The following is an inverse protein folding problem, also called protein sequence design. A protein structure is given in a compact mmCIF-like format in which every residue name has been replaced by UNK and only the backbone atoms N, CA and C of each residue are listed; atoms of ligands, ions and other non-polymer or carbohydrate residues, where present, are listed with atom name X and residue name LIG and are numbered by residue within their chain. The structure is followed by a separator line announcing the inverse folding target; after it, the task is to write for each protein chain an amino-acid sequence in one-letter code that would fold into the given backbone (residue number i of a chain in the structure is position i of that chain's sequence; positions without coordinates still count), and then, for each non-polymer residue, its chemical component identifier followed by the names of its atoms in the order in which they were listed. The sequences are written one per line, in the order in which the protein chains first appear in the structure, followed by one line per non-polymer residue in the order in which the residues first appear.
data_IF_970859571022
#
_entry.id   IF_970859571022
#
_cell.length_a   1.000
_cell.length_b   1.000
_cell.length_c   1.000
_cell.angle_alpha   90.00
_cell.angle_beta   90.00
_cell.angle_gamma   90.00
#
_symmetry.space_group_name_H-M   'P 1'
#
loop_
_entity.id
_entity.type
_entity.pdbx_description
1 polymer ?
#
# COMPACT_ATOMS: atom_id res chain seq x y z
N UNK A 1 33.23 -21.74 14.26
CA UNK A 1 32.73 -21.00 14.49
C UNK A 1 32.22 -20.39 13.24
N UNK A 2 31.12 -20.33 12.71
CA UNK A 2 30.50 -19.74 11.65
C UNK A 2 29.21 -18.53 12.23
N UNK A 3 29.76 -17.35 12.22
CA UNK A 3 29.13 -16.21 12.54
C UNK A 3 28.09 -16.08 11.14
N UNK A 4 26.65 -16.14 11.62
CA UNK A 4 25.75 -15.68 10.22
C UNK A 4 26.17 -14.05 10.04
N UNK A 5 26.82 -13.77 8.88
CA UNK A 5 26.74 -12.15 8.42
C UNK A 5 25.34 -11.36 8.53
N UNK A 6 25.44 -10.40 8.85
CA UNK A 6 24.03 -9.62 9.36
C UNK A 6 23.32 -9.01 8.24
N UNK A 7 22.51 -9.53 7.05
CA UNK A 7 21.53 -9.06 6.31
C UNK A 7 21.72 -7.38 6.05
N UNK A 8 21.94 -6.99 5.02
CA UNK A 8 22.05 -5.22 4.21
C UNK A 8 21.41 -5.03 5.15
N UNK A 9 21.03 -3.59 5.59
CA UNK A 9 19.72 -3.23 5.74
C UNK A 9 18.87 -2.66 4.77
N UNK A 10 17.59 -2.97 5.08
CA UNK A 10 16.41 -2.42 3.58
C UNK A 10 17.11 -0.98 3.49
N UNK A 11 17.17 -0.55 1.67
CA UNK A 11 17.02 0.66 0.97
C UNK A 11 15.88 1.35 2.11
N UNK A 12 16.12 2.70 2.52
CA UNK A 12 15.73 3.82 3.58
C UNK A 12 14.81 4.05 1.86
N UNK A 13 13.86 3.76 1.80
CA UNK A 13 12.39 4.80 0.92
C UNK A 13 12.36 5.77 1.99
N UNK A 14 12.59 7.02 1.49
CA UNK A 14 12.80 7.97 2.31
C UNK A 14 10.96 8.75 2.98
N UNK A 15 10.09 7.92 2.72
CA UNK A 15 9.04 7.66 2.41
C UNK A 15 8.13 6.77 3.74
N UNK A 16 8.79 6.06 4.15
CA UNK A 16 8.08 4.82 4.92
C UNK A 16 7.82 5.29 5.87
N UNK A 17 7.04 6.02 6.42
CA UNK A 17 6.28 6.21 7.78
C UNK A 17 5.78 4.77 8.21
N UNK A 18 7.23 4.13 9.25
CA UNK A 18 6.84 2.91 9.72
C UNK A 18 5.25 3.11 11.25
N UNK A 19 4.04 2.94 10.65
CA UNK A 19 3.06 2.95 11.75
C UNK A 19 3.78 1.83 12.89
N UNK A 20 4.21 2.47 14.45
CA UNK A 20 4.28 1.83 15.39
C UNK A 20 3.29 0.95 15.86
N UNK A 21 3.29 0.34 15.82
CA UNK A 21 1.49 -0.81 15.80
C UNK A 21 1.90 -1.58 17.62
N UNK A 22 2.58 -0.93 17.81
CA UNK A 22 3.04 -2.07 19.53
C UNK A 22 2.11 -1.02 20.42
N UNK A 23 1.51 0.08 20.24
CA UNK A 23 1.41 1.24 20.78
C UNK A 23 -0.54 1.27 20.97
N UNK A 24 -1.11 0.10 19.92
CA UNK A 24 -2.86 0.22 19.75
C UNK A 24 -3.41 1.66 19.28
N UNK A 25 -2.41 2.52 19.39
CA UNK A 25 -2.81 3.87 18.87
C UNK A 25 -3.06 4.04 17.62
N UNK A 26 -4.28 3.94 17.18
CA UNK A 26 -4.24 4.00 16.03
C UNK A 26 -3.89 5.65 14.86
N UNK A 27 -2.49 5.07 14.45
CA UNK A 27 -2.12 6.55 13.87
C UNK A 27 -2.86 7.02 12.35
N UNK A 28 -3.40 8.28 12.94
CA UNK A 28 -4.52 9.03 11.47
C UNK A 28 -3.59 9.18 10.51
N UNK A 29 -3.16 8.13 9.77
CA UNK A 29 -2.60 8.16 8.67
C UNK A 29 -3.46 8.97 6.87
N UNK A 30 -4.08 9.75 7.57
CA UNK A 30 -4.71 11.08 6.53
C UNK A 30 -4.24 11.12 4.89
N UNK A 31 -2.57 11.16 5.41
CA UNK A 31 -1.85 11.84 4.67
C UNK A 31 -1.04 10.53 2.98
N UNK A 32 -1.27 9.35 3.90
CA UNK A 32 -1.08 8.56 2.95
C UNK A 32 -1.85 7.90 1.93
N UNK A 33 -2.64 8.81 1.22
CA UNK A 33 -3.24 8.27 0.02
C UNK A 33 -4.54 7.14 0.11
N UNK A 34 -4.73 6.86 -1.01
CA UNK A 34 -5.48 5.74 -1.30
C UNK A 34 -5.00 4.14 -1.01
N UNK A 35 -5.10 3.09 -1.07
CA UNK A 35 -4.77 1.70 -1.56
C UNK A 35 -5.36 1.35 -2.10
N UNK A 36 -4.40 0.29 -2.97
CA UNK A 36 -4.76 -0.61 -3.75
C UNK A 36 -4.69 -1.81 -4.34
N UNK A 37 -5.45 -2.44 -4.70
CA UNK A 37 -5.45 -3.95 -4.58
C UNK A 37 -4.70 -4.41 -6.06
N UNK A 38 -3.72 -5.31 -5.93
CA UNK A 38 -3.16 -5.50 -6.67
C UNK A 38 -3.35 -6.79 -7.24
N UNK A 39 -3.27 -7.46 -8.03
CA UNK A 39 -3.70 -8.91 -8.78
C UNK A 39 -3.49 -9.78 -8.06
N UNK A 40 -2.53 -10.17 -7.33
CA UNK A 40 -1.60 -11.40 -6.28
C UNK A 40 -2.35 -11.34 -5.45
N UNK A 41 -3.62 -9.99 -4.98
CA UNK A 41 -4.13 -10.14 -3.60
C UNK A 41 -3.17 -9.07 -2.39
N UNK A 42 -2.05 -8.62 -3.20
CA UNK A 42 -1.80 -7.79 -1.60
C UNK A 42 -1.98 -6.44 -2.10
N UNK A 43 -2.19 -5.52 -0.97
CA UNK A 43 -2.40 -4.06 -0.93
C UNK A 43 -0.99 -3.23 -0.99
N UNK A 44 -1.09 -2.02 -1.96
CA UNK A 44 0.05 -1.01 -1.88
C UNK A 44 -0.66 0.45 -1.66
N UNK A 45 0.11 1.11 -1.86
CA UNK A 45 -0.02 2.57 -1.96
C UNK A 45 0.52 3.28 -2.90
N UNK A 46 0.03 4.25 -3.27
CA UNK A 46 0.65 5.39 -4.59
C UNK A 46 1.36 5.97 -3.37
N UNK A 47 2.45 5.71 -4.01
CA UNK A 47 4.27 6.24 -3.37
C UNK A 47 4.32 7.55 -4.15
N UNK A 48 3.79 8.21 -5.06
CA UNK A 48 3.69 9.44 -5.36
C UNK A 48 2.59 10.38 -5.15
N UNK A 49 1.75 9.89 -4.36
CA UNK A 49 0.27 10.23 -4.49
C UNK A 49 0.26 12.23 -3.54
N UNK A 50 1.20 12.48 -2.69
CA UNK A 50 1.42 13.47 -1.84
C UNK A 50 2.39 14.74 -2.96
N UNK A 51 2.77 14.28 -3.97
CA UNK A 51 2.98 15.14 -5.32
C UNK A 51 2.39 15.10 -6.06
N UNK A 52 0.78 14.69 -6.37
CA UNK A 52 -0.19 14.77 -7.42
C UNK A 52 -0.31 15.62 -7.01
N UNK A 53 -0.87 16.49 -8.11
CA UNK A 53 -1.91 17.81 -8.08
C UNK A 53 -2.98 17.31 -7.71
N UNK A 54 -4.20 18.45 -7.70
CA UNK A 54 -5.61 18.43 -7.39
C UNK A 54 -6.50 17.13 -8.57
N UNK A 55 -5.85 17.85 -10.08
CA UNK A 55 -6.57 16.89 -10.78
C UNK A 55 -6.31 15.77 -11.20
N UNK A 56 -5.26 15.28 -10.68
CA UNK A 56 -4.67 13.73 -10.74
C UNK A 56 -4.69 12.83 -9.57
N UNK A 57 -5.03 13.67 -8.35
CA UNK A 57 -5.62 13.07 -7.59
C UNK A 57 -7.40 12.82 -7.76
N UNK A 58 -7.65 13.59 -8.15
CA UNK A 58 -8.93 13.41 -8.77
C UNK A 58 -9.56 11.88 -10.02
N UNK A 59 -8.53 12.03 -10.35
CA UNK A 59 -8.59 11.18 -12.11
C UNK A 59 -8.18 9.80 -11.33
N UNK A 60 -6.98 9.63 -10.25
CA UNK A 60 -6.54 8.49 -9.78
C UNK A 60 -7.99 7.98 -9.29
N UNK A 61 -8.57 8.83 -8.40
CA UNK A 61 -9.63 8.21 -7.12
C UNK A 61 -10.77 7.64 -8.36
N UNK A 62 -11.05 8.59 -9.35
CA UNK A 62 -12.37 7.91 -10.27
C UNK A 62 -11.89 6.65 -10.66
N UNK A 63 -10.63 6.66 -11.13
CA UNK A 63 -10.16 4.94 -12.10
C UNK A 63 -10.59 4.08 -10.81
N UNK A 64 -9.31 4.69 -9.50
CA UNK A 64 -8.83 3.10 -8.90
C UNK A 64 -10.07 2.37 -7.89
N UNK A 65 -11.10 3.18 -7.78
CA UNK A 65 -12.47 2.05 -6.98
C UNK A 65 -12.73 1.14 -8.08
N UNK A 66 -13.41 1.77 -9.02
CA UNK A 66 -13.61 0.24 -10.05
C UNK A 66 -12.93 -0.68 -10.65
N UNK A 67 -11.23 -0.03 -10.54
CA UNK A 67 -9.94 -1.19 -10.97
C UNK A 67 -9.50 -2.17 -9.57
N UNK A 68 -10.23 -1.51 -8.45
CA UNK A 68 -9.65 -2.18 -7.01
C UNK A 68 -11.21 -3.33 -7.00
N UNK A 69 -12.32 -3.02 -7.42
CA UNK A 69 -13.68 -3.71 -7.31
C UNK A 69 -13.61 -5.01 -7.72
N UNK A 70 -12.83 -4.50 -9.39
CA UNK A 70 -12.96 -5.74 -10.21
C UNK A 70 -11.63 -6.82 -9.68
N UNK A 71 -10.86 -6.03 -9.10
CA UNK A 71 -9.47 -6.91 -8.60
C UNK A 71 -9.99 -7.71 -7.34
N UNK A 72 -10.90 -7.11 -6.48
CA UNK A 72 -11.58 -8.04 -5.29
C UNK A 72 -12.12 -9.19 -5.51
N UNK A 73 -13.30 -9.09 -6.80
CA UNK A 73 -14.12 -9.66 -6.76
C UNK A 73 -13.89 -10.81 -8.07
N UNK A 74 -12.32 -10.66 -8.40
CA UNK A 74 -11.69 -11.98 -9.06
C UNK A 74 -11.26 -12.37 -8.18
N UNK A 75 -10.47 -11.73 -7.31
CA UNK A 75 -9.85 -12.73 -5.73
C UNK A 75 -10.70 -13.69 -5.34
N UNK A 76 -11.87 -13.05 -4.89
CA UNK A 76 -13.32 -13.83 -4.02
C UNK A 76 -13.53 -15.06 -4.81
N UNK A 77 -13.42 -14.99 -6.60
CA UNK A 77 -14.13 -16.04 -6.86
C UNK A 77 -12.97 -16.94 -7.12
N UNK A 78 -12.07 -16.93 -7.06
CA UNK A 78 -10.54 -17.74 -7.17
C UNK A 78 -10.62 -18.13 -5.26
N UNK A 79 -10.82 -17.95 -4.35
CA UNK A 79 -11.23 -18.33 -3.32
C UNK A 79 -12.21 -19.28 -2.92
N UNK A 80 -13.46 -18.96 -3.87
CA UNK A 80 -14.71 -19.58 -3.57
C UNK A 80 -14.90 -21.10 -4.74
N UNK A 81 -13.62 -21.16 -5.67
CA UNK A 81 -13.51 -22.09 -6.50
C UNK A 81 -12.34 -23.48 -5.65
#
# INVERSE_FOLDING_TARGET
SNEPLPLPEPPQDTNATTPDMSSGRGVKLDHLGPMVVNKDGTLSRIANWEQMSDIERRNTLRILGKRNQLRMDALKKEEEG
#
